data_IF_704536855295
#
_entry.id   IF_704536855295
#
_cell.length_a   1.000
_cell.length_b   1.000
_cell.length_c   1.000
_cell.angle_alpha   90.00
_cell.angle_beta   90.00
_cell.angle_gamma   90.00
#
_symmetry.space_group_name_H-M   'P 1'
#
loop_
_entity.id
_entity.type
_entity.pdbx_description
1 polymer ?
#
# COMPACT_ATOMS: atom_id res chain seq x y z
N UNK A 1 -18.28 9.48 -16.27
CA UNK A 1 -18.10 9.26 -14.47
C UNK A 1 -16.65 8.95 -14.45
N UNK A 2 -15.97 9.10 -13.85
CA UNK A 2 -14.65 8.53 -13.15
C UNK A 2 -14.65 7.38 -12.35
N UNK A 3 -14.08 6.19 -12.55
CA UNK A 3 -14.59 4.97 -12.12
C UNK A 3 -13.31 4.77 -11.26
N UNK A 4 -13.11 5.27 -9.70
CA UNK A 4 -12.31 5.29 -8.86
C UNK A 4 -11.99 3.10 -8.98
N UNK A 5 -10.11 3.15 -9.28
CA UNK A 5 -9.21 2.08 -9.28
C UNK A 5 -9.03 1.46 -7.82
N UNK A 6 -10.09 0.29 -7.50
CA UNK A 6 -9.76 0.17 -5.69
C UNK A 6 -9.00 -0.89 -5.84
N UNK A 7 -7.97 -0.69 -4.85
CA UNK A 7 -6.75 -1.66 -5.20
C UNK A 7 -7.34 -2.77 -3.66
N UNK A 8 -8.22 -2.54 -3.00
CA UNK A 8 -8.46 -3.37 -1.91
C UNK A 8 -10.34 -3.33 -1.73
N UNK A 9 -10.88 -4.78 -1.61
CA UNK A 9 -12.34 -4.55 -1.67
C UNK A 9 -12.49 -3.93 -0.49
N UNK A 10 -11.86 -3.87 1.14
CA UNK A 10 -12.24 -3.28 2.38
C UNK A 10 -11.95 -1.51 2.23
N UNK A 11 -13.22 -1.05 2.38
CA UNK A 11 -12.72 0.73 2.10
C UNK A 11 -12.06 1.47 2.69
N UNK A 12 -11.68 0.55 4.28
CA UNK A 12 -10.80 0.87 4.89
C UNK A 12 -8.89 0.81 4.22
N UNK A 13 -9.10 -0.21 4.07
CA UNK A 13 -7.50 -0.68 3.36
C UNK A 13 -7.65 0.14 2.56
N UNK A 14 -8.09 0.12 1.25
CA UNK A 14 -7.98 1.55 0.01
C UNK A 14 -8.44 2.61 0.63
N UNK A 15 -8.61 3.27 1.52
CA UNK A 15 -8.33 4.26 2.34
C UNK A 15 -6.65 4.75 2.33
N UNK A 16 -6.36 3.90 3.31
CA UNK A 16 -4.71 3.79 3.87
C UNK A 16 -4.11 3.68 2.95
N UNK A 17 -3.70 2.98 2.14
CA UNK A 17 -3.43 2.56 1.02
C UNK A 17 -3.43 3.82 0.43
N UNK A 18 -4.04 4.24 -0.52
CA UNK A 18 -4.05 5.48 -0.70
C UNK A 18 -3.75 6.90 -0.45
N UNK A 19 -3.82 6.76 0.91
CA UNK A 19 -2.82 7.48 2.36
C UNK A 19 -1.37 7.91 2.06
N UNK A 20 -1.09 6.30 2.14
CA UNK A 20 0.59 6.23 1.92
C UNK A 20 0.49 6.38 0.52
N UNK A 21 -0.08 6.18 -0.48
CA UNK A 21 0.73 6.48 -1.94
C UNK A 21 1.06 7.81 -2.51
N UNK A 22 -0.42 8.97 -1.44
CA UNK A 22 -0.25 9.70 -1.52
C UNK A 22 0.93 10.79 -0.91
N UNK A 23 1.64 10.03 0.02
CA UNK A 23 2.72 10.34 0.86
C UNK A 23 4.20 10.10 -0.45
N UNK A 24 3.84 9.47 -1.68
CA UNK A 24 5.41 9.26 -2.57
C UNK A 24 6.02 10.05 -2.79
N UNK A 25 5.42 11.32 -3.18
CA UNK A 25 6.12 12.45 -3.81
C UNK A 25 6.67 13.13 -2.44
N UNK A 26 6.73 12.82 -1.27
CA UNK A 26 7.54 13.19 -0.56
C UNK A 26 8.84 13.13 0.13
N UNK A 27 9.34 12.12 -0.72
CA UNK A 27 10.54 10.93 -0.12
C UNK A 27 9.79 10.31 0.61
N UNK A 28 8.52 9.69 0.07
CA UNK A 28 7.90 8.30 1.03
C UNK A 28 8.16 7.18 -0.02
N UNK A 29 7.44 6.27 0.03
CA UNK A 29 7.41 4.92 -0.84
C UNK A 29 7.51 5.19 -2.05
N UNK A 30 7.93 4.63 -3.05
CA UNK A 30 7.97 4.28 -4.41
C UNK A 30 6.99 3.71 -4.88
N UNK A 31 6.43 4.06 -5.97
CA UNK A 31 5.09 3.94 -6.00
C UNK A 31 4.96 2.30 -6.70
N UNK A 32 6.00 1.77 -7.27
CA UNK A 32 6.01 0.19 -7.90
C UNK A 32 6.36 -0.43 -7.00
N UNK A 33 7.02 -0.25 -5.79
CA UNK A 33 7.19 -0.87 -4.55
C UNK A 33 5.92 -1.08 -3.56
N UNK A 34 5.12 0.00 -3.64
CA UNK A 34 4.06 0.12 -3.03
C UNK A 34 2.83 -0.49 -3.45
N UNK A 35 2.79 -0.50 -5.24
CA UNK A 35 1.98 -1.90 -5.58
C UNK A 35 2.44 -3.09 -5.72
N UNK A 36 4.08 -3.34 -5.62
CA UNK A 36 3.66 -5.09 -4.83
C UNK A 36 3.79 -5.25 -3.65
N UNK A 37 3.64 -4.29 -3.19
CA UNK A 37 3.81 -4.46 -1.81
C UNK A 37 1.72 -4.83 -2.09
N UNK A 38 1.41 -4.12 -2.01
CA UNK A 38 -0.23 -4.25 -2.53
C UNK A 38 -1.13 -5.66 -2.77
N UNK A 39 0.18 -6.02 -3.74
CA UNK A 39 -0.16 -7.52 -4.24
C UNK A 39 -0.03 -8.47 -3.85
N UNK A 40 0.39 -8.15 -2.05
CA UNK A 40 0.85 -9.41 -1.55
C UNK A 40 0.05 -9.22 -0.06
N UNK A 41 -0.41 -8.34 -0.01
CA UNK A 41 -1.33 -7.59 1.09
C UNK A 41 -2.69 -8.76 0.55
N UNK A 42 -3.43 -9.42 1.92
CA UNK A 42 -4.23 -10.25 1.77
C UNK A 42 -5.59 -9.01 2.53
N UNK A 43 -6.55 -8.93 1.81
CA UNK A 43 -7.56 -8.00 2.09
C UNK A 43 -8.33 -8.70 3.01
N UNK A 44 -8.47 -7.20 4.42
CA UNK A 44 -8.95 -7.70 5.62
C UNK A 44 -7.80 -8.12 6.28
N UNK A 45 -7.19 -8.39 6.37
CA UNK A 45 -6.10 -9.46 7.03
C UNK A 45 -4.59 -8.03 7.72
N UNK A 46 -5.19 -7.81 8.71
CA UNK A 46 -4.42 -6.45 9.19
C UNK A 46 -2.27 -6.58 9.66
N UNK A 47 -2.51 -8.51 9.89
CA UNK A 47 -1.27 -9.31 9.96
C UNK A 47 -0.15 -8.91 8.75
N UNK A 48 -0.81 -9.23 7.78
CA UNK A 48 -0.46 -9.16 5.94
C UNK A 48 -0.35 -8.18 5.94
N UNK A 49 -0.94 -6.82 6.41
CA UNK A 49 -1.00 -5.39 6.08
C UNK A 49 -0.02 -4.88 6.53
N UNK A 50 0.75 -5.16 7.44
CA UNK A 50 1.69 -4.97 8.87
C UNK A 50 3.36 -5.36 8.42
N UNK A 51 3.02 -6.94 8.28
CA UNK A 51 4.65 -7.65 7.78
C UNK A 51 5.10 -7.30 6.49
N UNK A 52 3.91 -7.03 5.66
CA UNK A 52 4.31 -6.80 4.17
C UNK A 52 5.19 -5.20 4.43
N UNK A 53 4.24 -4.22 4.91
CA UNK A 53 5.28 -3.03 4.66
C UNK A 53 5.90 -3.01 5.22
N UNK A 54 6.13 -3.60 6.22
CA UNK A 54 7.36 -3.34 7.37
C UNK A 54 8.55 -3.99 6.34
N UNK A 55 8.05 -5.09 5.34
CA UNK A 55 9.21 -5.76 4.58
C UNK A 55 9.61 -4.16 3.33
N UNK A 56 8.81 -4.32 2.82
CA UNK A 56 8.78 -3.05 1.87
C UNK A 56 9.86 -1.75 2.23
N UNK A 57 9.55 -1.43 3.63
CA UNK A 57 9.87 -0.24 4.60
C UNK A 57 11.90 -0.97 4.84
N UNK A 58 12.01 -2.35 5.32
CA UNK A 58 13.35 -2.49 5.34
C UNK A 58 14.42 -2.64 4.13
N UNK A 59 13.33 -2.95 2.85
CA UNK A 59 14.24 -2.97 1.68
C UNK A 59 14.61 -1.45 1.19
N UNK A 60 13.57 -0.62 1.25
CA UNK A 60 13.91 0.61 1.24
C UNK A 60 14.67 1.16 1.40
N UNK A 61 15.49 0.67 3.03
CA UNK A 61 16.54 1.48 3.80
C UNK A 61 17.29 0.53 3.52
N UNK A 62 17.68 -0.60 2.92
CA UNK A 62 19.09 -1.03 2.53
C UNK A 62 19.93 -0.77 1.38
#
# INVERSE_FOLDING_TARGET
MATIHKLFKSPFFDFEFLRLLAMAPHEGAEIGEALEAASKIKDQDPESWYSTLLETGNKAES
#
